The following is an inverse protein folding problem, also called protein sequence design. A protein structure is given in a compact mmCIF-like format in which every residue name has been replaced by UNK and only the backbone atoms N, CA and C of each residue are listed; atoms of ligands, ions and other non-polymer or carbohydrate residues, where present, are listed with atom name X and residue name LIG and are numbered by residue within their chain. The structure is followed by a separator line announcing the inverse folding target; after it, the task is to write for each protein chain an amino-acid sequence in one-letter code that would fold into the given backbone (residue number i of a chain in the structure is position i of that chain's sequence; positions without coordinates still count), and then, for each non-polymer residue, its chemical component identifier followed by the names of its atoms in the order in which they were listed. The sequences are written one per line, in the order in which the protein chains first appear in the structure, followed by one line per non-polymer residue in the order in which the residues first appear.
data_IF_448943187869
#
_entry.id   IF_448943187869
#
_cell.length_a   1.000
_cell.length_b   1.000
_cell.length_c   1.000
_cell.angle_alpha   90.00
_cell.angle_beta   90.00
_cell.angle_gamma   90.00
#
_symmetry.space_group_name_H-M   'P 1'
#
loop_
_entity.id
_entity.type
_entity.pdbx_description
1 polymer ?
#
# COMPACT_ATOMS: atom_id res chain seq x y z
N UNK A 1 -17.14 14.41 -20.63
CA UNK A 1 -17.87 14.79 -20.89
C UNK A 1 -19.22 14.15 -20.59
N UNK A 2 -19.97 14.28 -19.21
CA UNK A 2 -21.20 13.80 -18.76
C UNK A 2 -22.58 14.87 -19.20
N UNK A 3 -23.78 13.67 -19.46
CA UNK A 3 -25.02 14.72 -19.76
C UNK A 3 -25.40 15.09 -18.22
N UNK A 4 -25.38 15.90 -17.91
CA UNK A 4 -26.70 16.68 -17.05
C UNK A 4 -27.96 16.41 -16.88
N UNK A 5 -28.90 16.30 -16.26
CA UNK A 5 -30.21 16.20 -16.03
C UNK A 5 -31.15 17.16 -16.37
N UNK A 6 -30.50 18.53 -16.96
CA UNK A 6 -30.51 19.65 -17.99
C UNK A 6 -30.61 19.96 -18.84
N UNK A 7 -29.87 18.96 -19.78
CA UNK A 7 -29.38 18.95 -21.06
C UNK A 7 -27.69 20.12 -21.16
N UNK A 8 -27.17 20.27 -20.31
CA UNK A 8 -26.05 20.93 -20.14
C UNK A 8 -24.86 19.83 -19.71
N UNK A 9 -23.78 20.63 -21.18
CA UNK A 9 -22.57 19.02 -20.91
C UNK A 9 -21.67 19.50 -19.74
N UNK A 10 -21.14 19.02 -18.83
CA UNK A 10 -20.47 19.13 -17.70
C UNK A 10 -18.99 18.26 -18.08
N UNK A 11 -17.60 18.97 -18.42
CA UNK A 11 -16.58 18.49 -18.20
C UNK A 11 -16.23 17.36 -16.55
N UNK A 12 -16.50 16.35 -17.26
CA UNK A 12 -16.35 15.82 -15.47
C UNK A 12 -14.69 14.61 -15.87
N UNK A 13 -14.51 14.17 -15.29
CA UNK A 13 -13.10 13.64 -14.73
C UNK A 13 -13.55 12.01 -14.75
N UNK A 14 -12.53 11.20 -15.49
CA UNK A 14 -12.92 9.26 -14.83
C UNK A 14 -11.68 9.14 -14.62
N UNK A 15 -11.79 7.65 -13.63
CA UNK A 15 -10.25 7.34 -13.10
C UNK A 15 -9.79 6.54 -14.56
N UNK A 16 -8.50 6.51 -14.66
CA UNK A 16 -7.89 6.43 -16.00
C UNK A 16 -7.45 5.12 -15.96
N UNK A 17 -7.56 3.80 -14.47
CA UNK A 17 -7.27 2.86 -14.37
C UNK A 17 -7.69 2.08 -13.58
N UNK A 18 -8.13 0.91 -13.20
CA UNK A 18 -8.30 -0.26 -12.59
C UNK A 18 -7.50 -0.01 -11.08
N UNK A 19 -8.48 0.38 -9.99
CA UNK A 19 -7.55 0.35 -8.44
C UNK A 19 -7.48 -1.05 -8.14
N UNK A 20 -6.10 -1.71 -7.28
CA UNK A 20 -6.53 -2.80 -6.34
C UNK A 20 -5.62 -2.40 -5.25
N UNK A 21 -6.20 -2.78 -3.84
CA UNK A 21 -5.30 -2.81 -2.70
C UNK A 21 -4.30 -3.75 -2.57
N UNK A 22 -3.30 -3.96 -2.05
CA UNK A 22 -2.43 -4.85 -1.90
C UNK A 22 -2.10 -4.54 0.13
N UNK A 23 -2.29 -5.47 1.18
CA UNK A 23 -2.16 -5.47 2.14
C UNK A 23 -0.88 -6.30 2.42
N UNK A 24 0.09 -5.41 3.36
CA UNK A 24 1.03 -6.40 3.95
C UNK A 24 1.06 -6.65 5.23
N UNK A 25 0.60 -8.38 5.29
CA UNK A 25 0.26 -8.94 6.36
C UNK A 25 1.18 -8.55 7.58
N UNK A 26 0.94 -8.71 9.15
CA UNK A 26 -0.56 -8.53 9.35
C UNK A 26 -1.51 -7.41 9.55
N UNK A 27 -0.78 -6.41 9.76
CA UNK A 27 -0.99 -4.76 10.33
C UNK A 27 -1.31 -4.34 8.89
N UNK A 28 -1.32 -4.20 7.80
CA UNK A 28 -1.88 -3.62 6.79
C UNK A 28 -3.23 -4.06 6.00
N UNK A 29 -3.52 -5.44 6.95
CA UNK A 29 -5.19 -5.85 6.64
C UNK A 29 -6.11 -4.77 7.83
N UNK A 30 -5.74 -4.05 8.61
CA UNK A 30 -6.67 -3.20 9.53
C UNK A 30 -6.92 -2.20 8.49
N UNK A 31 -6.62 -2.03 7.19
CA UNK A 31 -6.41 -0.57 6.18
C UNK A 31 -7.78 -1.54 5.56
N UNK A 32 -8.27 -2.45 4.97
CA UNK A 32 -8.82 -3.37 4.23
C UNK A 32 -10.32 -2.77 4.04
N UNK A 33 -10.81 -2.80 5.45
CA UNK A 33 -12.12 -2.13 5.68
C UNK A 33 -12.12 -1.01 5.21
N UNK A 34 -11.77 0.40 5.31
CA UNK A 34 -11.87 1.56 4.92
C UNK A 34 -11.72 1.19 3.59
N UNK A 35 -10.71 0.79 2.60
CA UNK A 35 -10.97 0.83 1.66
C UNK A 35 -11.98 0.01 0.45
N UNK A 36 -12.69 -1.12 1.58
CA UNK A 36 -14.02 -1.65 1.12
C UNK A 36 -14.87 -0.57 1.46
N UNK A 37 -15.04 0.39 2.21
CA UNK A 37 -16.07 1.27 2.05
C UNK A 37 -15.95 2.15 1.31
N UNK A 38 -15.03 2.90 1.10
CA UNK A 38 -14.90 3.99 -0.02
C UNK A 38 -14.79 2.98 -1.59
N UNK A 39 -14.70 1.45 -2.10
CA UNK A 39 -14.90 1.25 -3.34
C UNK A 39 -14.63 -0.07 -3.32
N UNK A 40 -16.66 -0.72 -3.28
CA UNK A 40 -17.22 -1.63 -2.37
C UNK A 40 -16.33 -3.22 -4.01
N UNK A 41 -16.02 -2.76 -5.16
CA UNK A 41 -15.43 -4.00 -5.39
C UNK A 41 -13.84 -4.03 -5.62
N UNK A 42 -13.55 -3.36 -4.88
CA UNK A 42 -11.83 -3.30 -5.16
C UNK A 42 -11.16 -4.77 -4.98
N UNK A 43 -10.69 -5.03 -5.79
CA UNK A 43 -9.77 -6.62 -5.40
C UNK A 43 -9.22 -6.44 -4.68
N UNK A 44 -8.27 -7.27 -3.32
CA UNK A 44 -7.17 -7.10 -2.49
C UNK A 44 -6.06 -8.40 -2.87
N UNK A 45 -5.09 -8.37 -2.89
CA UNK A 45 -3.81 -8.89 -2.41
C UNK A 45 -3.35 -8.85 -1.39
N UNK A 46 -2.31 -9.67 -1.37
CA UNK A 46 -2.31 -9.65 0.19
C UNK A 46 -0.50 -10.59 -0.02
N UNK A 47 0.65 -9.81 1.19
CA UNK A 47 2.16 -9.77 1.03
C UNK A 47 2.49 -10.25 2.44
N UNK A 48 2.85 -11.78 2.70
CA UNK A 48 3.48 -11.97 3.89
C UNK A 48 4.85 -11.97 4.03
N UNK A 49 5.42 -10.40 4.41
CA UNK A 49 6.92 -10.48 4.57
C UNK A 49 7.53 -10.74 6.12
N UNK A 50 8.45 -11.16 6.74
CA UNK A 50 8.73 -11.64 8.06
C UNK A 50 10.57 -11.36 8.09
N UNK A 51 10.69 -10.75 8.90
CA UNK A 51 12.41 -10.24 9.14
C UNK A 51 12.19 -11.67 9.34
N UNK A 52 13.52 -12.65 8.89
CA UNK A 52 14.49 -13.67 9.68
C UNK A 52 15.37 -13.37 10.93
N UNK A 53 15.12 -14.01 11.73
CA UNK A 53 16.00 -13.52 13.18
C UNK A 53 17.40 -13.85 13.22
N UNK A 54 17.61 -14.03 12.37
CA UNK A 54 19.10 -14.69 12.76
C UNK A 54 19.62 -14.12 11.34
N UNK A 55 19.15 -13.84 10.12
CA UNK A 55 20.09 -12.53 9.38
C UNK A 55 19.33 -11.70 8.98
N UNK A 56 18.82 -11.01 10.07
CA UNK A 56 17.86 -9.90 9.58
C UNK A 56 17.10 -9.22 8.32
N UNK A 57 17.03 -10.15 7.23
CA UNK A 57 16.56 -10.34 5.74
C UNK A 57 14.97 -10.46 5.93
N UNK A 58 14.30 -9.17 5.44
CA UNK A 58 12.75 -9.69 5.10
C UNK A 58 13.17 -10.87 3.92
N UNK A 59 12.11 -11.65 4.27
CA UNK A 59 11.77 -12.85 3.52
C UNK A 59 9.81 -13.00 3.03
N UNK A 60 9.55 -12.68 1.85
CA UNK A 60 8.60 -12.55 1.62
C UNK A 60 8.34 -14.00 1.53
N UNK A 61 7.43 -14.93 2.34
CA UNK A 61 6.96 -16.01 2.54
C UNK A 61 5.46 -16.71 1.88
N UNK A 62 4.57 -15.07 1.20
CA UNK A 62 3.30 -15.78 0.74
C UNK A 62 3.25 -14.06 -0.17
N UNK A 63 3.16 -14.08 -1.21
CA UNK A 63 2.50 -13.52 -2.23
C UNK A 63 1.39 -13.73 -3.50
N UNK A 64 -0.15 -13.02 -2.78
CA UNK A 64 -1.20 -13.54 -3.83
C UNK A 64 -1.79 -12.19 -4.48
N UNK A 65 -1.92 -12.19 -6.12
CA UNK A 65 -2.45 -10.81 -6.35
C UNK A 65 -3.29 -10.95 -7.53
N UNK A 66 -4.09 -9.99 -7.55
CA UNK A 66 -4.95 -10.47 -9.13
C UNK A 66 -4.36 -10.77 -10.07
N UNK A 67 -4.57 -11.31 -10.77
CA UNK A 67 -4.29 -12.64 -12.48
C UNK A 67 -3.74 -10.70 -13.45
N UNK A 68 -4.10 -9.61 -12.93
CA UNK A 68 -3.86 -7.83 -13.90
C UNK A 68 -3.46 -7.47 -13.20
N UNK A 69 -2.78 -7.58 -12.18
CA UNK A 69 -2.27 -6.47 -11.01
C UNK A 69 -1.24 -5.36 -12.08
N UNK A 70 -0.50 -6.23 -12.99
CA UNK A 70 0.44 -5.22 -13.68
C UNK A 70 -0.18 -3.89 -14.64
N UNK A 71 -1.44 -3.60 -14.55
CA UNK A 71 -2.02 -3.20 -15.46
C UNK A 71 -2.83 -1.96 -14.24
N UNK A 72 -2.91 -2.02 -13.24
CA UNK A 72 -3.12 -1.58 -12.02
C UNK A 72 -2.87 -0.40 -11.78
N UNK A 73 -3.17 0.56 -10.71
CA UNK A 73 -3.10 1.44 -10.10
C UNK A 73 -2.86 0.36 -8.66
N UNK A 74 -2.09 0.15 -7.86
CA UNK A 74 -1.82 -0.72 -6.40
C UNK A 74 -1.76 0.33 -5.27
N UNK A 75 -3.33 0.07 -4.48
CA UNK A 75 -2.46 0.65 -2.96
C UNK A 75 -1.77 -0.06 -2.16
N UNK A 76 -0.98 0.14 -1.89
CA UNK A 76 -0.07 -0.69 -0.98
C UNK A 76 -0.36 -0.09 -0.07
N UNK A 77 -1.13 -1.17 1.16
CA UNK A 77 -1.38 -0.91 2.51
C UNK A 77 -0.81 -1.30 3.95
N UNK A 78 0.04 -0.23 4.55
CA UNK A 78 1.22 -0.95 5.70
C UNK A 78 0.94 -0.01 6.69
N UNK A 79 0.37 -0.20 8.05
CA UNK A 79 0.08 1.76 8.60
C UNK A 79 1.52 2.00 9.50
N UNK A 80 2.13 1.19 9.49
CA UNK A 80 3.81 1.53 10.65
C UNK A 80 4.83 1.88 9.47
N UNK A 81 5.49 2.93 9.11
CA UNK A 81 6.53 3.16 8.16
C UNK A 81 7.49 3.49 9.40
N UNK A 82 8.12 2.49 9.66
CA UNK A 82 9.65 2.57 10.50
C UNK A 82 11.05 2.91 9.52
N UNK A 83 11.49 1.70 9.32
CA UNK A 83 12.61 1.44 8.91
C UNK A 83 12.71 1.23 7.52
N UNK A 84 11.54 1.16 6.51
CA UNK A 84 11.03 1.32 5.51
C UNK A 84 11.14 -0.23 4.61
N UNK A 85 12.31 -1.50 5.53
CA UNK A 85 12.91 -2.45 4.81
C UNK A 85 11.80 -3.23 4.25
N UNK A 86 10.38 -3.44 5.17
CA UNK A 86 9.35 -4.50 5.27
C UNK A 86 8.87 -3.89 3.38
N UNK A 87 8.33 -2.40 3.25
CA UNK A 87 7.58 -2.05 1.93
C UNK A 87 9.05 -2.02 0.62
N UNK A 88 10.02 -1.78 1.25
CA UNK A 88 11.17 -1.97 -0.19
C UNK A 88 10.89 -3.27 -0.23
N UNK A 89 10.58 -4.14 0.22
CA UNK A 89 10.80 -6.04 -0.22
C UNK A 89 9.12 -5.48 -0.97
N UNK A 90 8.71 -5.25 -0.38
CA UNK A 90 7.00 -5.36 -0.75
C UNK A 90 6.59 -5.10 -2.28
N UNK A 91 7.43 -3.76 -2.28
CA UNK A 91 7.89 -3.28 -3.82
C UNK A 91 8.51 -3.64 -4.69
N UNK A 92 9.80 -4.21 -4.76
CA UNK A 92 10.45 -5.26 -5.09
C UNK A 92 9.65 -6.65 -5.65
N UNK A 93 8.36 -7.41 -5.18
CA UNK A 93 7.95 -8.45 -4.97
C UNK A 93 6.57 -7.33 -6.04
N UNK A 94 6.18 -6.77 -6.15
CA UNK A 94 5.49 -6.16 -6.72
C UNK A 94 5.88 -5.47 -8.29
N UNK A 95 7.04 -5.27 -8.08
CA UNK A 95 8.03 -4.40 -9.73
C UNK A 95 8.32 -6.29 -10.30
N UNK A 96 8.44 -7.06 -9.17
CA UNK A 96 8.76 -8.97 -9.97
C UNK A 96 7.42 -9.53 -10.61
N UNK A 97 6.45 -8.84 -10.25
CA UNK A 97 4.82 -9.21 -10.97
C UNK A 97 4.66 -8.10 -11.63
N UNK A 98 5.61 -7.27 -12.35
CA UNK A 98 5.08 -6.17 -13.73
C UNK A 98 4.26 -4.96 -13.26
N UNK A 99 3.97 -4.66 -11.64
CA UNK A 99 4.04 -3.17 -11.59
C UNK A 99 4.58 -2.59 -11.52
N UNK A 100 4.97 -0.86 -11.95
CA UNK A 100 6.02 -0.12 -12.10
C UNK A 100 5.77 0.74 -10.67
N UNK A 101 6.78 1.29 -10.14
CA UNK A 101 6.71 1.80 -8.85
C UNK A 101 6.04 2.84 -9.33
N UNK A 102 6.48 3.85 -10.16
CA UNK A 102 5.18 5.03 -10.48
C UNK A 102 3.51 5.08 -10.62
N UNK A 103 2.93 3.20 -9.98
CA UNK A 103 1.27 2.73 -10.12
C UNK A 103 1.50 2.63 -8.87
N UNK A 104 2.62 2.80 -7.57
CA UNK A 104 2.18 2.17 -6.65
C UNK A 104 2.02 3.34 -5.40
N UNK A 105 0.63 3.46 -4.83
CA UNK A 105 0.74 4.73 -3.87
C UNK A 105 0.83 3.71 -2.28
N UNK A 106 1.89 3.50 -1.79
CA UNK A 106 2.21 3.27 -0.05
C UNK A 106 1.04 4.37 0.42
N UNK A 107 0.07 3.55 0.96
CA UNK A 107 -0.65 4.29 2.30
C UNK A 107 -0.10 3.78 3.80
N UNK A 108 0.15 5.23 4.16
CA UNK A 108 0.77 4.81 6.14
C UNK A 108 -0.03 5.34 6.99
N UNK A 109 0.10 4.92 8.18
CA UNK A 109 -0.81 6.08 9.09
C UNK A 109 0.40 7.12 9.52
N UNK A 110 1.61 6.31 9.68
CA UNK A 110 2.71 6.52 11.06
C UNK A 110 3.58 6.33 10.41
N UNK A 111 4.34 7.43 9.54
CA UNK A 111 6.01 7.22 8.92
C UNK A 111 7.20 8.04 9.86
N UNK A 112 8.47 7.53 9.72
CA UNK A 112 9.67 8.23 10.08
C UNK A 112 9.94 8.87 8.90
N UNK A 113 10.90 10.20 8.93
CA UNK A 113 11.79 10.39 8.19
C UNK A 113 12.36 9.62 7.38
N UNK A 114 13.30 8.53 8.53
CA UNK A 114 14.20 7.59 7.89
C UNK A 114 13.45 6.76 6.75
N UNK A 115 12.31 6.35 7.21
CA UNK A 115 11.49 4.85 7.07
C UNK A 115 10.81 5.57 5.29
N UNK A 116 10.62 7.14 5.42
CA UNK A 116 10.39 7.31 3.97
C UNK A 116 11.04 7.85 3.29
N UNK A 117 12.75 8.25 3.75
CA UNK A 117 14.01 8.15 2.16
C UNK A 117 14.12 7.05 2.36
N UNK A 118 14.51 5.98 3.21
CA UNK A 118 15.04 4.84 2.39
C UNK A 118 13.98 4.63 1.38
N UNK A 119 12.92 4.80 1.30
CA UNK A 119 11.71 4.17 0.47
C UNK A 119 12.31 4.90 -0.88
N UNK A 120 12.00 6.04 -1.17
CA UNK A 120 12.51 7.46 -1.49
C UNK A 120 13.59 6.93 -2.76
N UNK A 121 14.52 6.82 -2.31
CA UNK A 121 16.09 6.23 -2.22
C UNK A 121 16.45 5.48 -3.30
N UNK A 122 15.19 4.10 -2.81
CA UNK A 122 15.27 3.23 -3.97
C UNK A 122 14.16 3.11 -4.60
N UNK A 123 13.10 3.96 -4.61
CA UNK A 123 11.94 3.97 -5.80
C UNK A 123 11.51 5.31 -5.90
N UNK A 124 12.32 6.09 -7.06
CA UNK A 124 11.80 7.93 -6.94
C UNK A 124 10.65 8.12 -7.15
N UNK A 125 9.83 7.13 -7.71
CA UNK A 125 8.29 7.52 -8.66
C UNK A 125 7.33 7.02 -7.44
N UNK A 126 7.34 5.96 -6.43
CA UNK A 126 6.70 5.64 -5.88
C UNK A 126 6.12 7.26 -4.83
N UNK A 127 4.72 7.23 -5.05
CA UNK A 127 3.95 7.80 -4.20
C UNK A 127 3.55 7.32 -2.75
N UNK A 128 4.16 8.13 -1.77
CA UNK A 128 3.99 7.86 -0.25
C UNK A 128 2.86 9.11 0.25
N UNK A 129 1.92 8.10 0.59
CA UNK A 129 0.77 8.74 0.84
C UNK A 129 0.96 8.55 2.74
N UNK A 130 0.73 9.45 3.96
CA UNK A 130 0.49 9.42 4.93
C UNK A 130 -0.07 10.27 5.83
N UNK A 131 -0.52 9.74 7.03
CA UNK A 131 -1.08 10.51 7.96
C UNK A 131 -0.36 11.79 8.37
N UNK A 132 0.77 11.56 9.08
CA UNK A 132 1.35 11.51 9.97
C UNK A 132 3.03 11.47 9.97
N UNK A 133 3.86 12.28 10.28
CA UNK A 133 5.62 12.17 10.20
C UNK A 133 5.88 12.49 11.47
N UNK A 134 6.26 11.23 12.00
CA UNK A 134 7.52 11.61 13.32
C UNK A 134 8.58 10.93 14.09
N UNK A 135 9.21 11.01 14.48
CA UNK A 135 10.54 10.82 14.60
C UNK A 135 10.38 9.47 15.04
N UNK A 136 9.63 8.98 15.99
CA UNK A 136 9.57 7.85 16.24
C UNK A 136 8.02 6.86 15.97
N UNK A 137 8.06 6.10 15.38
CA UNK A 137 6.63 5.31 14.82
C UNK A 137 5.91 4.36 16.16
N UNK A 138 4.89 4.35 16.38
CA UNK A 138 4.08 3.19 17.13
C UNK A 138 4.52 2.23 17.30
N UNK A 139 4.87 1.45 18.23
CA UNK A 139 4.99 0.02 18.18
C UNK A 139 3.57 -0.79 18.70
N UNK A 140 3.66 -1.87 17.69
CA UNK A 140 2.39 -2.95 18.14
C UNK A 140 0.99 -2.68 17.49
N UNK A 141 1.05 -1.74 16.45
CA UNK A 141 -0.22 -1.82 16.00
C UNK A 141 -1.23 -2.68 15.81
N UNK A 142 -0.39 -3.67 15.23
CA UNK A 142 -1.07 -5.26 14.89
C UNK A 142 -2.14 -5.84 16.05
N UNK A 143 -1.34 -5.77 17.12
CA UNK A 143 -1.62 -6.44 18.34
C UNK A 143 -2.75 -5.81 18.91
N UNK A 144 -2.55 -4.40 18.99
CA UNK A 144 -3.81 -3.65 19.29
C UNK A 144 -5.00 -3.71 18.72
N UNK A 145 -4.77 -3.31 17.10
CA UNK A 145 -5.94 -3.54 16.38
C UNK A 145 -6.44 -5.08 16.46
N UNK A 146 -5.61 -5.48 16.38
CA UNK A 146 -6.52 -7.48 16.50
C UNK A 146 -6.62 -8.08 17.77
N UNK A 147 -6.06 -7.09 18.64
CA UNK A 147 -6.43 -7.68 20.33
C UNK A 147 -5.75 -9.18 20.80
N UNK A 148 -4.44 -9.21 20.49
CA UNK A 148 -3.30 -10.44 20.19
C UNK A 148 -2.45 -10.05 21.61
N UNK A 149 -3.03 -9.08 22.51
CA UNK A 149 -1.82 -7.88 23.49
C UNK A 149 -2.06 -9.57 24.50
#
# INVERSE_FOLDING_TARGET
MVNTKSISQYEGVRFERGNCGVSIMRSGEAMEQGLRDCCRSIRIGKILIQSDEETLKAKVYYAKFPPDIYRRKVLLMYPILSSGNTVVEAVRVLTDHGVQPSHIILLSLFSTPHGAKSIIEEFPDITILTTEVHSVSPIHFGQKYFGTD
#
